data_IF_124641891511
#
_entry.id   IF_124641891511
#
_cell.length_a   1.000
_cell.length_b   1.000
_cell.length_c   1.000
_cell.angle_alpha   90.00
_cell.angle_beta   90.00
_cell.angle_gamma   90.00
#
_symmetry.space_group_name_H-M   'P 1'
#
loop_
_entity.id
_entity.type
_entity.pdbx_description
1 polymer ?
#
# COMPACT_ATOMS: atom_id res chain seq x y z
N UNK A 1 20.45 -14.49 2.73
CA UNK A 1 19.36 -13.78 4.18
C UNK A 1 20.07 -12.29 4.84
N UNK A 2 21.86 -12.93 5.67
CA UNK A 2 22.11 -12.18 6.12
C UNK A 2 22.74 -10.46 5.44
N UNK A 3 22.62 -10.48 3.54
CA UNK A 3 23.27 -9.23 2.88
C UNK A 3 21.66 -8.08 2.76
N UNK A 4 20.43 -8.94 2.59
CA UNK A 4 19.10 -8.17 2.75
C UNK A 4 18.62 -8.02 3.86
N UNK A 5 18.60 -8.33 5.43
CA UNK A 5 18.88 -7.70 6.22
C UNK A 5 20.09 -6.47 6.83
N UNK A 6 20.94 -6.34 6.14
CA UNK A 6 21.75 -5.68 6.09
C UNK A 6 21.96 -4.25 5.23
N UNK A 7 20.93 -4.31 4.48
CA UNK A 7 20.52 -3.43 3.50
C UNK A 7 19.46 -2.86 4.30
N UNK A 8 18.35 -3.62 4.79
CA UNK A 8 17.02 -2.85 5.36
C UNK A 8 17.54 -2.06 6.57
N UNK A 9 18.55 -2.42 7.56
CA UNK A 9 18.77 -1.43 8.67
C UNK A 9 19.84 -0.34 8.52
N UNK A 10 20.59 -0.57 6.97
CA UNK A 10 21.25 0.68 6.54
C UNK A 10 20.18 1.52 6.03
N UNK A 11 19.26 1.04 5.71
CA UNK A 11 18.09 1.99 4.72
C UNK A 11 17.28 3.06 6.40
N UNK A 12 17.23 2.29 7.04
CA UNK A 12 16.26 2.32 8.42
C UNK A 12 17.11 2.62 9.49
N UNK A 13 18.56 2.99 9.04
CA UNK A 13 19.21 3.38 10.17
C UNK A 13 19.32 4.66 11.82
N UNK A 14 18.54 5.80 10.82
CA UNK A 14 17.82 6.45 11.39
C UNK A 14 16.42 6.85 11.75
N UNK A 15 15.68 5.69 11.58
CA UNK A 15 13.90 5.92 11.73
C UNK A 15 13.87 4.93 12.76
N UNK A 16 14.67 4.54 14.05
CA UNK A 16 14.73 3.25 14.81
C UNK A 16 14.19 2.54 14.65
N UNK A 17 13.49 2.10 15.73
CA UNK A 17 11.75 1.49 15.57
C UNK A 17 11.24 0.57 14.33
N UNK A 18 11.03 1.81 13.90
CA UNK A 18 10.31 1.67 12.58
C UNK A 18 10.04 0.61 11.84
N UNK A 19 11.54 0.12 11.31
CA UNK A 19 11.23 -1.10 10.16
C UNK A 19 10.74 -2.57 11.07
N UNK A 20 11.20 -2.22 12.77
CA UNK A 20 10.45 -3.21 13.30
C UNK A 20 9.10 -3.41 13.23
N UNK A 21 8.39 -2.12 13.91
CA UNK A 21 6.76 -2.14 13.99
C UNK A 21 6.24 -1.94 12.37
N UNK A 22 6.76 -1.43 11.24
CA UNK A 22 6.31 -2.04 10.27
C UNK A 22 6.17 -3.59 9.93
N UNK A 23 7.29 -4.48 10.13
CA UNK A 23 7.86 -6.31 10.18
C UNK A 23 6.66 -6.33 11.05
N UNK A 24 6.59 -6.37 12.21
CA UNK A 24 4.99 -6.84 12.65
C UNK A 24 3.99 -6.56 12.73
N UNK A 25 3.41 -5.22 12.03
CA UNK A 25 2.40 -4.58 11.67
C UNK A 25 1.78 -5.59 10.16
N UNK A 26 3.07 -6.13 9.37
CA UNK A 26 2.59 -6.62 8.27
C UNK A 26 2.32 -8.46 8.78
N UNK A 27 3.25 -8.51 9.62
CA UNK A 27 2.55 -10.01 10.33
C UNK A 27 1.73 -10.46 10.99
N UNK A 28 0.88 -9.38 11.84
CA UNK A 28 -0.36 -9.27 11.98
C UNK A 28 -1.07 -9.53 11.37
N UNK A 29 -1.65 -7.96 10.08
CA UNK A 29 -2.21 -8.20 9.27
C UNK A 29 -2.49 -9.65 8.69
N UNK A 30 -1.34 -10.25 8.18
CA UNK A 30 -1.84 -11.33 7.47
C UNK A 30 -2.20 -12.12 7.83
N UNK A 31 -1.26 -12.71 9.36
CA UNK A 31 -2.35 -13.70 10.64
C UNK A 31 -3.54 -13.64 11.00
N UNK A 32 -4.17 -12.32 11.16
CA UNK A 32 -5.42 -11.79 11.25
C UNK A 32 -6.23 -12.22 10.06
N UNK A 33 -6.27 -11.79 8.52
CA UNK A 33 -7.09 -11.45 7.56
C UNK A 33 -7.12 -13.15 6.59
N UNK A 34 -5.63 -13.71 6.74
CA UNK A 34 -5.82 -14.27 5.82
C UNK A 34 -6.39 -15.92 6.11
N UNK A 35 -6.92 -16.12 7.56
CA UNK A 35 -7.15 -17.19 7.36
C UNK A 35 -8.70 -17.20 6.82
N UNK A 36 -10.03 -16.21 6.84
CA UNK A 36 -10.97 -15.81 6.82
C UNK A 36 -10.70 -15.58 5.43
N UNK A 37 -9.84 -14.92 4.74
CA UNK A 37 -9.73 -15.07 3.23
C UNK A 37 -9.84 -16.38 2.56
N UNK A 38 -8.87 -16.40 2.98
CA UNK A 38 -8.80 -18.13 2.31
C UNK A 38 -10.14 -18.90 2.69
N UNK A 39 -10.85 -19.27 3.80
CA UNK A 39 -11.69 -19.79 4.05
C UNK A 39 -13.12 -19.24 3.07
N UNK A 40 -13.11 -18.01 3.22
CA UNK A 40 -14.08 -16.98 2.14
C UNK A 40 -13.67 -17.54 0.50
N UNK A 41 -12.68 -17.26 0.21
CA UNK A 41 -12.66 -17.66 -1.33
C UNK A 41 -12.92 -19.43 -1.46
N UNK A 42 -12.71 -19.90 -1.04
CA UNK A 42 -12.95 -21.68 -0.80
C UNK A 42 -14.59 -21.70 -0.51
N UNK A 43 -15.19 -20.68 0.03
CA UNK A 43 -16.87 -20.86 0.12
C UNK A 43 -17.50 -20.87 -1.24
N UNK A 44 -18.66 -20.39 -1.14
CA UNK A 44 -19.84 -20.52 -2.11
C UNK A 44 -19.75 -19.22 -2.87
N UNK A 45 -20.55 -19.25 -4.05
CA UNK A 45 -20.78 -17.76 -4.75
C UNK A 45 -20.84 -16.61 -4.17
N UNK A 46 -21.41 -15.93 -3.76
CA UNK A 46 -21.64 -14.65 -2.78
C UNK A 46 -20.58 -14.50 -1.90
N UNK A 47 -19.88 -15.67 -1.17
CA UNK A 47 -18.84 -15.60 -0.13
C UNK A 47 -17.85 -15.35 -0.94
N UNK A 48 -17.32 -16.73 -1.92
CA UNK A 48 -16.43 -16.14 -2.58
C UNK A 48 -15.85 -14.30 -3.22
N UNK A 49 -16.81 -14.11 -3.66
CA UNK A 49 -17.19 -12.43 -3.74
C UNK A 49 -16.42 -11.42 -3.18
N UNK A 50 -17.25 -11.62 -1.81
CA UNK A 50 -16.63 -10.99 -0.75
C UNK A 50 -15.15 -11.50 -0.02
N UNK A 51 -14.84 -12.67 -0.28
CA UNK A 51 -13.28 -13.07 -0.28
C UNK A 51 -12.69 -12.60 -0.88
N UNK A 52 -13.10 -11.86 -2.47
CA UNK A 52 -12.28 -11.20 -3.28
C UNK A 52 -12.22 -9.57 -2.98
N UNK A 53 -13.10 -9.04 -1.77
CA UNK A 53 -13.26 -7.59 -1.74
C UNK A 53 -12.02 -7.79 -0.40
N UNK A 54 -12.03 -8.20 0.73
CA UNK A 54 -11.24 -9.00 1.01
C UNK A 54 -9.36 -8.68 0.65
N UNK A 55 -9.77 -9.99 -0.11
CA UNK A 55 -7.90 -9.95 -1.07
C UNK A 55 -7.96 -8.82 -1.76
N UNK A 56 -8.52 -7.44 -2.11
CA UNK A 56 -8.45 -6.57 -2.65
C UNK A 56 -7.62 -5.55 -1.52
N UNK A 57 -8.14 -5.61 -0.46
CA UNK A 57 -7.90 -4.48 0.90
C UNK A 57 -6.31 -5.60 1.37
N UNK A 58 -5.99 -6.64 1.51
CA UNK A 58 -5.01 -7.43 2.11
C UNK A 58 -4.34 -6.60 0.95
N UNK A 59 -4.44 -6.73 -0.24
CA UNK A 59 -3.38 -6.31 -1.26
C UNK A 59 -2.46 -5.00 -1.36
N UNK A 60 -3.61 -4.57 -0.89
CA UNK A 60 -3.31 -2.56 -0.84
C UNK A 60 -2.22 -2.34 0.50
N UNK A 61 -2.52 -3.53 1.14
CA UNK A 61 -1.90 -2.96 2.64
C UNK A 61 -0.60 -3.98 2.27
N UNK A 62 -0.53 -5.33 2.07
CA UNK A 62 0.77 -5.92 1.29
C UNK A 62 1.87 -4.79 0.26
N UNK A 63 1.11 -3.94 -0.48
CA UNK A 63 1.88 -3.32 -1.62
C UNK A 63 2.02 -2.49 -0.64
N UNK A 64 1.55 -1.65 -0.30
CA UNK A 64 1.86 -0.54 0.88
C UNK A 64 3.01 -0.72 1.78
N UNK A 65 2.89 -1.74 2.56
CA UNK A 65 4.14 -2.41 3.36
C UNK A 65 5.78 -2.57 2.49
N UNK A 66 5.33 -3.22 1.29
CA UNK A 66 6.50 -3.47 0.84
C UNK A 66 7.39 -2.03 0.06
N UNK A 67 6.64 -1.44 -0.15
CA UNK A 67 6.89 -0.11 -0.87
C UNK A 67 7.43 0.60 0.58
N UNK A 68 6.67 0.61 1.54
CA UNK A 68 7.67 1.20 2.23
C UNK A 68 8.82 1.03 2.78
N UNK A 69 8.71 -0.70 3.04
CA UNK A 69 10.03 -1.36 2.68
C UNK A 69 11.39 -1.18 1.65
N UNK A 70 10.76 -0.65 1.01
CA UNK A 70 11.74 0.09 -0.07
C UNK A 70 11.89 1.04 -0.42
N UNK A 71 11.24 1.78 0.09
CA UNK A 71 11.72 3.23 0.43
C UNK A 71 13.35 3.62 1.26
N UNK A 72 14.18 4.19 0.53
CA UNK A 72 15.58 4.52 1.68
C UNK A 72 15.34 5.46 2.83
N UNK A 73 15.11 5.74 3.96
CA UNK A 73 14.58 6.91 4.62
C UNK A 73 16.07 8.01 4.64
N UNK A 74 17.20 7.17 4.38
CA UNK A 74 18.53 8.37 4.12
C UNK A 74 18.21 9.73 2.86
N UNK A 75 17.65 9.06 2.04
CA UNK A 75 17.16 9.83 0.62
C UNK A 75 15.80 9.56 0.53
N UNK A 76 15.09 10.48 1.38
CA UNK A 76 13.81 11.00 1.25
C UNK A 76 12.94 11.26 -0.13
N UNK A 77 14.18 12.38 -0.16
CA UNK A 77 14.14 13.68 -1.66
C UNK A 77 14.73 12.47 -2.91
N UNK A 78 14.09 12.23 -3.34
CA UNK A 78 14.95 11.10 -4.52
C UNK A 78 13.67 10.84 -5.71
N UNK A 79 14.39 10.80 -7.07
CA UNK A 79 13.29 9.89 -7.62
C UNK A 79 12.59 8.95 -7.48
N UNK A 80 13.63 7.78 -6.89
CA UNK A 80 13.07 6.45 -6.53
C UNK A 80 12.01 6.87 -5.49
N UNK A 81 12.16 7.49 -4.41
CA UNK A 81 11.05 8.00 -3.44
C UNK A 81 9.52 8.37 -4.32
N UNK A 82 9.94 9.06 -5.31
CA UNK A 82 8.59 9.86 -5.73
C UNK A 82 8.26 8.54 -6.38
N UNK A 83 8.48 8.08 -7.12
CA UNK A 83 7.96 6.53 -7.88
C UNK A 83 7.63 5.67 -6.99
N UNK A 84 8.17 5.25 -6.16
CA UNK A 84 7.40 4.45 -4.80
C UNK A 84 5.94 4.88 -4.63
N UNK A 85 6.25 6.35 -4.46
CA UNK A 85 4.37 6.79 -3.48
C UNK A 85 3.79 6.76 -5.43
N UNK A 86 3.95 7.67 -5.81
CA UNK A 86 3.39 7.41 -7.24
C UNK A 86 2.68 5.55 -7.37
N UNK A 87 3.24 4.83 -7.58
CA UNK A 87 3.29 3.33 -7.76
C UNK A 87 2.42 2.94 -6.91
N UNK A 88 2.08 3.25 -5.38
CA UNK A 88 1.56 3.42 -3.97
C UNK A 88 -0.16 3.75 -4.37
N UNK A 89 -0.12 4.62 -4.94
CA UNK A 89 -0.93 5.40 -5.21
C UNK A 89 -1.93 4.59 -6.42
N UNK A 90 -1.37 4.12 -7.57
CA UNK A 90 -1.70 3.60 -8.91
C UNK A 90 -2.22 2.14 -8.40
N UNK A 91 -1.80 1.50 -7.87
CA UNK A 91 -2.17 0.21 -7.07
C UNK A 91 -3.30 0.61 -6.26
N UNK A 92 -2.67 1.36 -5.82
CA UNK A 92 -4.18 1.02 -4.30
C UNK A 92 -5.77 1.63 -5.62
N UNK A 93 -5.70 2.62 -6.21
CA UNK A 93 -6.99 2.85 -6.95
C UNK A 93 -6.67 1.68 -7.79
N UNK A 94 -6.29 0.92 -8.38
CA UNK A 94 -6.68 -0.15 -9.31
C UNK A 94 -7.03 -1.08 -8.48
N UNK A 95 -6.83 -1.42 -7.22
CA UNK A 95 -7.25 -2.60 -6.43
C UNK A 95 -8.85 -2.09 -6.15
N UNK A 96 -8.94 -0.77 -5.34
CA UNK A 96 -10.03 -0.75 -5.07
C UNK A 96 -11.37 -0.59 -6.46
N UNK A 97 -10.75 -0.27 -8.11
CA UNK A 97 -11.98 -0.27 -8.47
C UNK A 97 -11.84 -2.47 -9.35
N UNK A 98 -10.83 -2.83 -8.51
CA UNK A 98 -11.32 -4.25 -8.88
C UNK A 98 -12.09 -4.85 -8.06
N UNK A 99 -11.65 -4.01 -6.66
CA UNK A 99 -12.35 -4.16 -5.52
C UNK A 99 -14.42 -3.81 -5.66
N UNK A 100 -14.67 -2.82 -5.90
CA UNK A 100 -15.57 -2.16 -6.42
C UNK A 100 -16.47 -3.18 -7.69
N UNK A 101 -16.01 -3.80 -8.66
CA UNK A 101 -16.14 -4.66 -9.33
C UNK A 101 -16.63 -6.60 -8.23
N UNK A 102 -15.86 -6.92 -7.50
CA UNK A 102 -16.52 -8.21 -6.42
C UNK A 102 -17.70 -7.45 -5.53
N UNK A 103 -17.26 -6.62 -5.30
CA UNK A 103 -18.77 -5.82 -3.72
C UNK A 103 -20.15 -5.75 -4.95
N UNK A 104 -19.85 -5.13 -6.13
CA UNK A 104 -20.86 -5.24 -6.91
C UNK A 104 -21.71 -6.72 -7.33
N UNK A 105 -20.93 -8.04 -6.87
CA UNK A 105 -21.27 -9.16 -7.10
C UNK A 105 -21.45 -9.82 -6.01
N UNK A 106 -21.11 -9.63 -5.17
CA UNK A 106 -21.39 -9.96 -3.64
C UNK A 106 -22.96 -9.62 -3.02
N UNK A 107 -23.20 -8.91 -4.16
CA UNK A 107 -25.13 -8.38 -3.46
C UNK A 107 -24.89 -7.85 -1.89
N UNK A 108 -26.03 -7.92 -1.11
CA UNK A 108 -26.35 -7.30 0.10
C UNK A 108 -25.53 -7.26 0.70
N UNK A 109 -24.16 -8.46 0.71
CA UNK A 109 -23.11 -8.67 1.53
C UNK A 109 -21.74 -7.24 0.90
N UNK A 110 -21.88 -6.71 0.35
CA UNK A 110 -21.02 -6.00 -0.33
C UNK A 110 -21.70 -4.51 -0.29
N UNK A 111 -22.85 -4.09 -0.29
CA UNK A 111 -23.66 -3.15 0.11
C UNK A 111 -23.62 -2.33 1.98
N UNK A 112 -23.28 -3.41 2.52
CA UNK A 112 -23.36 -2.54 4.05
C UNK A 112 -22.51 -1.49 4.15
N UNK A 113 -23.34 -0.59 4.70
CA UNK A 113 -22.73 0.91 4.43
C UNK A 113 -21.05 1.35 4.77
N UNK A 114 -20.63 0.57 5.64
CA UNK A 114 -19.40 0.41 6.52
C UNK A 114 -18.10 -0.12 5.23
N UNK A 115 -18.61 -1.14 4.28
CA UNK A 115 -18.14 -1.64 3.15
C UNK A 115 -17.97 -0.21 2.20
N UNK A 116 -18.85 0.15 1.98
CA UNK A 116 -18.89 1.46 1.08
C UNK A 116 -18.17 2.85 1.26
N UNK A 117 -18.30 3.15 2.61
CA UNK A 117 -17.33 4.11 3.22
C UNK A 117 -15.66 3.94 2.98
N UNK A 118 -15.44 2.67 3.57
CA UNK A 118 -13.95 2.18 3.66
C UNK A 118 -13.18 2.27 1.96
N UNK A 119 -14.42 1.89 0.99
CA UNK A 119 -13.82 1.66 -0.75
C UNK A 119 -13.26 3.39 -0.60
N UNK A 120 -14.44 3.84 -0.98
CA UNK A 120 -13.95 5.44 -1.35
C UNK A 120 -13.13 6.30 -0.53
N UNK A 121 -12.73 5.99 0.48
CA UNK A 121 -11.84 6.53 1.70
C UNK A 121 -10.23 5.83 1.03
N UNK A 122 -10.52 4.79 0.92
CA UNK A 122 -8.96 4.29 0.57
C UNK A 122 -8.61 4.37 -0.61
N UNK A 123 -10.06 4.53 -1.54
CA UNK A 123 -9.51 5.01 -3.01
C UNK A 123 -8.82 6.74 -2.83
N UNK A 124 -9.18 7.30 -2.17
CA UNK A 124 -8.83 8.70 -2.25
C UNK A 124 -7.70 8.50 -1.84
N UNK A 125 -7.37 7.84 -0.60
CA UNK A 125 -5.86 7.63 -0.19
C UNK A 125 -4.95 7.46 -1.16
N UNK A 126 -5.35 6.60 -1.92
CA UNK A 126 -4.63 6.43 -3.19
C UNK A 126 -4.42 7.50 -4.13
N UNK A 127 -5.26 8.57 -4.43
CA UNK A 127 -4.85 9.14 -5.68
C UNK A 127 -3.90 10.75 -4.59
N UNK A 128 -4.49 10.76 -3.24
CA UNK A 128 -3.56 11.68 -2.50
C UNK A 128 -1.78 11.11 -2.41
N UNK A 129 -1.75 10.02 -2.60
CA UNK A 129 -0.62 8.97 -2.69
C UNK A 129 0.30 9.46 -3.87
N UNK A 130 -0.44 9.10 -5.20
CA UNK A 130 -0.01 9.44 -6.18
C UNK A 130 -0.13 10.74 -6.13
N UNK A 131 -0.19 11.90 -5.70
CA UNK A 131 -0.11 13.24 -6.27
C UNK A 131 0.71 13.57 -5.35
N UNK A 132 1.37 13.24 -3.83
CA UNK A 132 2.26 13.53 -3.27
C UNK A 132 3.28 12.88 -4.03
N UNK A 133 3.51 11.43 -4.98
CA UNK A 133 4.56 11.26 -5.45
C UNK A 133 5.02 12.50 -6.39
N UNK A 134 4.11 12.77 -7.31
CA UNK A 134 4.62 13.92 -8.44
C UNK A 134 5.24 15.71 -7.40
N UNK A 135 4.69 15.13 -6.21
CA UNK A 135 5.16 16.55 -5.39
C UNK A 135 6.68 16.44 -4.89
N UNK A 136 6.81 15.19 -4.36
CA UNK A 136 8.06 14.55 -4.35
C UNK A 136 9.18 15.05 -5.81
N UNK A 137 8.68 14.32 -6.85
CA UNK A 137 9.23 14.23 -7.90
C UNK A 137 9.55 15.92 -8.29
N UNK A 138 8.45 16.58 -8.20
CA UNK A 138 9.30 18.18 -8.56
C UNK A 138 10.39 18.70 -7.54
N UNK A 139 9.77 18.03 -6.27
CA UNK A 139 10.96 18.52 -5.06
C UNK A 139 12.44 18.65 -5.16
N UNK A 140 12.31 17.11 -6.09
CA UNK A 140 13.92 16.92 -6.58
C UNK A 140 14.41 17.10 -7.52
N UNK A 141 13.66 18.02 -8.90
CA UNK A 141 13.71 18.57 -10.10
C UNK A 141 14.53 19.91 -9.26
N UNK A 142 13.58 20.71 -8.20
CA UNK A 142 14.28 21.84 -8.11
C UNK A 142 15.45 21.80 -6.99
N UNK A 143 15.46 21.00 -6.45
CA UNK A 143 17.15 20.64 -5.86
C UNK A 143 17.76 20.33 -6.86
N UNK A 144 17.60 19.52 -7.74
CA UNK A 144 18.85 18.94 -8.70
C UNK A 144 19.20 20.88 -9.77
N UNK A 145 18.28 21.65 -9.63
CA UNK A 145 18.34 22.97 -10.49
C UNK A 145 19.12 23.83 -9.55
N UNK A 146 18.89 23.75 -8.17
CA UNK A 146 19.63 24.39 -7.07
C UNK A 146 21.07 24.08 -6.97
N UNK A 147 20.87 22.84 -6.82
CA UNK A 147 22.94 22.75 -6.72
C UNK A 147 23.45 22.89 -8.08
N UNK A 148 22.93 22.96 -9.33
CA UNK A 148 23.82 23.18 -10.21
C UNK A 148 23.89 24.82 -10.74
N UNK A 149 22.97 25.54 -9.75
CA UNK A 149 23.52 27.32 -10.08
C UNK A 149 24.60 27.41 -8.41
N UNK A 150 25.03 26.94 -8.19
CA UNK A 150 25.97 27.21 -6.83
C UNK A 150 27.48 26.79 -7.55
#
# INVERSE_FOLDING_TARGET
>A
MKTIWKILKQRYKDMGNLLFAVLVGMISVMMYFGPTIVRLLLAGTSERMLGGVYACNLLVILVFCFCIIRIDCRKLISNKTASILESIGSFTVLFMLIRNSFAKRAGDLGDEFLYSLDWFTIMLFGIMMAFIGKIVRRAVKIKEENDLTI
#
